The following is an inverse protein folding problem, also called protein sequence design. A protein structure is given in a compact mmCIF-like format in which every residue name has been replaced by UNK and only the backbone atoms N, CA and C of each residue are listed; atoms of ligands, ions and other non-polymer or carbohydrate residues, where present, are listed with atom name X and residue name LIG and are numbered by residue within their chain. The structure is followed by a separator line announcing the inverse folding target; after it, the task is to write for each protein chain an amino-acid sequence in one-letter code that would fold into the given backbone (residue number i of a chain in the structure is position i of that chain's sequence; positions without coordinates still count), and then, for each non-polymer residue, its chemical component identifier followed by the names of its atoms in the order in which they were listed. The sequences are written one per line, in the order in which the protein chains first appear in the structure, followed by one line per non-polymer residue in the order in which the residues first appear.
data_IF_762911232997
#
_entry.id   IF_762911232997
#
_cell.length_a   1.000
_cell.length_b   1.000
_cell.length_c   1.000
_cell.angle_alpha   90.00
_cell.angle_beta   90.00
_cell.angle_gamma   90.00
#
_symmetry.space_group_name_H-M   'P 1'
#
loop_
_entity.id
_entity.type
_entity.pdbx_description
1 polymer ?
#
# COMPACT_ATOMS: atom_id res chain seq x y z
N UNK A 1 -8.92 -11.57 -3.12
CA UNK A 1 -9.06 -10.61 -1.17
C UNK A 1 -8.53 -9.39 -1.76
N UNK A 2 -9.16 -7.97 -0.98
CA UNK A 2 -8.71 -7.08 -0.66
C UNK A 2 -8.24 -6.51 -0.30
N UNK A 3 -7.41 -5.22 0.05
CA UNK A 3 -6.36 -4.37 0.85
C UNK A 3 -6.58 -2.95 1.24
N UNK A 4 -7.19 -2.28 2.30
CA UNK A 4 -7.17 -1.30 2.70
C UNK A 4 -6.84 -0.39 2.46
N UNK A 5 -7.25 0.66 1.14
CA UNK A 5 -6.08 1.80 0.67
C UNK A 5 -6.77 3.17 1.25
N UNK A 6 -6.68 3.00 2.95
CA UNK A 6 -7.68 4.26 3.44
C UNK A 6 -8.80 4.37 2.73
N UNK A 7 -9.81 5.11 3.89
CA UNK A 7 -11.26 5.61 3.46
C UNK A 7 -11.11 6.57 2.53
N UNK A 8 -10.25 7.85 2.76
CA UNK A 8 -10.35 9.27 2.61
C UNK A 8 -9.26 9.64 1.30
N UNK A 9 -8.59 8.59 1.10
CA UNK A 9 -7.18 8.16 0.43
C UNK A 9 -6.40 9.87 0.57
N UNK A 10 -6.10 10.29 2.09
CA UNK A 10 -5.31 11.31 2.28
C UNK A 10 -3.92 11.25 2.63
N UNK A 11 -2.97 12.23 2.28
CA UNK A 11 -1.89 12.06 2.61
C UNK A 11 -1.69 12.10 4.06
N UNK A 12 -1.19 10.64 4.00
CA UNK A 12 -0.65 10.05 5.53
C UNK A 12 -0.13 10.55 7.03
N UNK A 13 1.28 11.33 6.28
CA UNK A 13 2.10 12.36 6.91
C UNK A 13 1.23 13.60 7.39
N UNK A 14 0.30 14.27 6.69
CA UNK A 14 -0.70 15.22 7.17
C UNK A 14 -1.71 14.45 8.65
N UNK A 15 -2.05 13.30 8.49
CA UNK A 15 -3.22 12.93 9.45
C UNK A 15 -2.22 13.07 10.75
N UNK A 16 -3.26 13.12 11.72
CA UNK A 16 -3.27 12.73 13.47
C UNK A 16 -3.34 11.04 13.72
N UNK A 17 -3.22 10.80 14.78
CA UNK A 17 -3.52 9.94 15.30
C UNK A 17 -4.73 9.37 15.23
N UNK A 18 -5.61 10.71 15.78
CA UNK A 18 -6.98 10.69 15.77
C UNK A 18 -8.26 10.71 14.18
N UNK A 19 -7.19 11.45 13.60
CA UNK A 19 -7.65 10.73 11.99
C UNK A 19 -7.42 10.25 11.44
N UNK A 20 -6.35 9.44 11.65
CA UNK A 20 -6.21 8.08 11.44
C UNK A 20 -6.99 6.91 11.40
N UNK A 21 -7.66 6.97 13.10
CA UNK A 21 -8.34 5.93 13.97
C UNK A 21 -9.66 6.18 13.02
N UNK A 22 -9.96 7.49 12.89
CA UNK A 22 -11.27 7.66 12.05
C UNK A 22 -11.58 7.10 10.83
N UNK A 23 -10.55 7.63 10.43
CA UNK A 23 -10.28 7.07 8.52
C UNK A 23 -10.25 5.06 8.38
N UNK A 24 -9.64 4.82 9.50
CA UNK A 24 -9.99 3.23 9.84
C UNK A 24 -11.04 2.99 10.06
N UNK A 25 -11.64 3.27 11.42
CA UNK A 25 -12.74 2.53 11.72
C UNK A 25 -13.98 3.10 10.57
N UNK A 26 -14.34 4.11 9.81
CA UNK A 26 -14.87 4.40 8.82
C UNK A 26 -14.59 3.34 7.87
N UNK A 27 -13.67 3.15 7.38
CA UNK A 27 -13.38 1.49 6.46
C UNK A 27 -13.62 0.56 6.89
N UNK A 28 -13.59 0.23 7.55
CA UNK A 28 -14.07 -1.12 8.00
C UNK A 28 -15.61 -0.86 8.46
N UNK A 29 -16.31 0.46 8.87
CA UNK A 29 -17.73 0.27 8.96
C UNK A 29 -18.61 0.17 7.41
N UNK A 30 -17.89 0.44 6.49
CA UNK A 30 -18.29 0.98 5.41
C UNK A 30 -17.86 0.22 4.36
N UNK A 31 -16.44 -0.10 4.23
CA UNK A 31 -15.96 -0.75 2.88
C UNK A 31 -15.84 -2.41 3.15
N UNK A 32 -15.44 -2.46 4.53
CA UNK A 32 -15.18 -3.93 5.36
C UNK A 32 -16.14 -5.25 4.91
N UNK A 33 -17.58 -4.88 5.06
CA UNK A 33 -18.36 -5.13 4.70
C UNK A 33 -18.94 -5.91 3.37
N UNK A 34 -18.81 -5.36 2.98
CA UNK A 34 -18.56 -4.97 1.05
C UNK A 34 -17.91 -6.00 0.41
N UNK A 35 -16.44 -5.74 1.08
CA UNK A 35 -14.86 -6.76 0.43
C UNK A 35 -14.61 -8.06 0.75
N UNK A 36 -14.77 -8.41 2.41
CA UNK A 36 -14.86 -9.03 3.02
C UNK A 36 -13.40 -8.83 4.41
N UNK A 37 -13.31 -8.84 5.74
CA UNK A 37 -12.27 -8.59 6.65
C UNK A 37 -10.94 -8.59 5.67
N UNK A 38 -9.90 -7.52 5.81
CA UNK A 38 -8.92 -7.62 5.64
C UNK A 38 -7.59 -7.48 6.46
N UNK A 39 -6.47 -7.64 6.56
CA UNK A 39 -5.13 -7.56 7.61
C UNK A 39 -4.43 -6.97 6.07
N UNK A 40 -5.00 -6.49 5.70
CA UNK A 40 -3.79 -5.51 4.81
C UNK A 40 -4.06 -4.28 4.53
N UNK A 41 -3.00 -3.28 4.66
CA UNK A 41 -3.50 -1.86 4.26
C UNK A 41 -2.21 -1.20 3.44
N UNK A 42 -2.05 -0.38 2.45
CA UNK A 42 -1.49 0.14 1.51
C UNK A 42 -1.48 1.64 1.52
N UNK A 43 -0.94 2.09 1.60
CA UNK A 43 -0.27 3.41 2.12
C UNK A 43 -0.61 4.07 0.95
N UNK A 44 -1.55 5.07 0.69
CA UNK A 44 -1.94 6.14 -0.15
C UNK A 44 -0.35 7.03 -0.63
N UNK A 45 -0.02 6.86 -2.03
CA UNK A 45 0.75 7.82 -2.17
C UNK A 45 1.91 6.92 -1.71
N UNK A 46 2.02 5.84 -1.15
CA UNK A 46 3.61 4.96 -0.88
C UNK A 46 3.98 5.36 0.81
N UNK A 47 3.14 6.54 1.26
CA UNK A 47 3.75 7.52 2.49
C UNK A 47 4.00 6.86 3.84
N UNK A 48 5.20 6.33 4.01
CA UNK A 48 5.34 4.77 5.13
C UNK A 48 5.51 6.53 6.16
N UNK A 49 4.80 5.90 7.21
CA UNK A 49 4.06 6.46 8.85
C UNK A 49 5.12 5.78 9.78
N UNK A 50 5.63 4.74 9.44
CA UNK A 50 6.47 3.70 10.57
C UNK A 50 6.66 4.42 11.93
N UNK A 51 7.46 5.32 12.19
CA UNK A 51 8.45 5.69 13.17
C UNK A 51 9.74 4.51 13.47
N UNK A 52 10.76 4.72 13.86
CA UNK A 52 11.36 3.61 15.03
C UNK A 52 10.50 2.96 15.56
N UNK A 53 10.97 1.39 15.27
CA UNK A 53 10.12 0.40 15.60
C UNK A 53 8.59 0.71 16.06
N UNK A 54 7.86 1.00 14.70
CA UNK A 54 6.31 0.89 14.60
C UNK A 54 6.22 2.08 15.88
N UNK A 55 6.80 3.13 16.14
CA UNK A 55 6.88 3.65 17.50
C UNK A 55 5.59 5.24 16.90
N UNK A 56 5.29 5.47 15.41
CA UNK A 56 4.52 6.74 15.05
C UNK A 56 2.96 5.81 15.47
N UNK A 57 2.54 7.34 16.55
CA UNK A 57 1.04 6.75 16.67
C UNK A 57 0.21 6.50 15.55
N UNK A 58 0.62 6.92 14.57
CA UNK A 58 -0.63 6.67 13.56
C UNK A 58 -0.26 5.70 12.86
N UNK A 59 0.48 4.70 12.92
CA UNK A 59 1.28 3.64 12.77
C UNK A 59 0.45 2.31 13.74
N UNK A 60 0.98 2.68 14.75
CA UNK A 60 -0.28 2.11 15.80
C UNK A 60 -1.20 1.70 15.76
N UNK A 61 -2.24 3.05 15.47
CA UNK A 61 -3.58 3.21 15.22
C UNK A 61 -3.92 2.10 14.25
N UNK A 62 -3.39 2.65 13.26
CA UNK A 62 -3.34 0.94 12.10
C UNK A 62 -3.35 -0.12 13.04
N UNK A 63 -2.45 -0.98 14.05
CA UNK A 63 -2.09 -1.89 13.96
C UNK A 63 -3.31 -2.42 14.86
N UNK A 64 -3.62 -1.69 16.04
CA UNK A 64 -4.70 -1.06 16.61
C UNK A 64 -6.07 -2.04 16.19
N UNK A 65 -6.21 -1.24 14.57
CA UNK A 65 -6.97 -1.59 14.29
C UNK A 65 -7.55 -2.79 13.51
N UNK A 66 -6.34 -3.47 13.41
CA UNK A 66 -6.07 -5.03 13.00
C UNK A 66 -5.54 -5.12 11.95
N UNK A 67 -4.66 -4.43 11.50
CA UNK A 67 -3.85 -4.52 10.10
C UNK A 67 -2.58 -5.40 10.55
N UNK A 68 -1.92 -5.62 10.00
CA UNK A 68 -0.45 -6.51 9.75
C UNK A 68 -0.02 -6.34 8.89
N UNK A 69 -0.12 -6.14 7.45
CA UNK A 69 0.61 -6.06 6.65
C UNK A 69 0.21 -4.47 5.93
N UNK A 70 1.72 -4.43 5.53
CA UNK A 70 1.36 -2.57 5.28
C UNK A 70 2.25 -2.78 4.02
N UNK A 71 1.67 -1.81 3.03
CA UNK A 71 2.33 -1.76 1.38
C UNK A 71 2.76 -0.37 1.29
N UNK A 72 3.58 0.16 1.08
CA UNK A 72 4.66 1.54 0.77
C UNK A 72 4.86 1.05 -0.87
N UNK A 73 5.38 2.05 -1.57
CA UNK A 73 5.55 1.97 -3.15
C UNK A 73 7.42 2.45 -3.09
N UNK A 74 7.73 0.88 -3.78
CA UNK A 74 9.16 0.68 -3.89
C UNK A 74 9.99 -0.03 -4.92
N UNK A 75 11.33 -0.38 -4.52
CA UNK A 75 11.63 -1.55 -5.40
C UNK A 75 11.83 -2.20 -4.48
N UNK A 76 11.92 -2.91 -3.05
CA UNK A 76 12.55 -3.44 -2.08
C UNK A 76 11.37 -4.59 -1.98
N UNK A 77 11.72 -6.27 -2.52
CA UNK A 77 10.76 -7.06 -1.96
C UNK A 77 11.03 -7.31 -0.87
N UNK A 78 11.55 -6.97 0.17
CA UNK A 78 11.43 -7.45 1.44
C UNK A 78 10.52 -7.38 2.39
N UNK A 79 10.55 -8.05 2.89
CA UNK A 79 9.62 -7.83 4.27
C UNK A 79 10.46 -7.64 5.63
N UNK A 80 10.24 -6.52 6.19
CA UNK A 80 10.55 -6.25 7.60
C UNK A 80 9.72 -6.79 8.55
N UNK A 81 9.87 -8.08 9.25
CA UNK A 81 9.03 -8.23 10.56
C UNK A 81 9.54 -7.25 11.85
N UNK A 82 8.58 -6.90 12.59
CA UNK A 82 8.75 -5.65 13.53
C UNK A 82 7.93 -6.60 14.52
N UNK A 83 8.72 -6.90 15.77
CA UNK A 83 7.76 -7.41 16.84
C UNK A 83 7.36 -5.67 17.13
N UNK A 84 6.02 -5.41 17.91
CA UNK A 84 5.58 -4.49 18.57
C UNK A 84 5.82 -4.35 20.48
N UNK A 85 6.97 -4.23 20.97
CA UNK A 85 7.07 -4.25 21.96
C UNK A 85 7.03 -5.70 22.69
N UNK A 86 6.42 -5.08 23.73
CA UNK A 86 6.10 -6.93 24.64
C UNK A 86 4.80 -7.83 24.07
N UNK A 87 4.65 -7.23 23.09
CA UNK A 87 3.66 -7.88 22.01
C UNK A 87 3.78 -8.92 21.27
N UNK A 88 3.18 -10.28 21.24
CA UNK A 88 3.85 -11.08 20.06
C UNK A 88 3.19 -10.92 19.30
N UNK A 89 2.36 -9.78 18.56
CA UNK A 89 1.92 -9.44 17.52
C UNK A 89 2.71 -8.99 16.57
N UNK A 90 3.25 -9.59 15.09
CA UNK A 90 4.04 -9.35 13.93
C UNK A 90 3.19 -8.40 12.82
N UNK A 91 3.78 -8.04 12.21
CA UNK A 91 3.43 -7.21 11.58
C UNK A 91 4.48 -7.03 10.24
N UNK A 92 4.41 -6.87 8.79
CA UNK A 92 5.27 -7.35 8.24
C UNK A 92 4.51 -5.95 7.24
N UNK A 93 5.79 -5.77 6.55
CA UNK A 93 6.26 -4.37 5.75
C UNK A 93 6.61 -4.86 4.19
N UNK A 94 5.93 -4.27 3.04
CA UNK A 94 6.23 -4.37 1.71
C UNK A 94 5.89 -3.56 0.96
N UNK A 95 7.13 -3.38 -0.02
CA UNK A 95 7.02 -2.65 -1.35
C UNK A 95 5.88 -3.25 -2.64
N UNK A 96 5.01 -2.24 -2.79
CA UNK A 96 4.68 -2.40 -3.92
C UNK A 96 5.32 -1.77 -4.94
N UNK A 97 5.40 -2.47 -5.99
CA UNK A 97 5.93 -1.81 -7.50
C UNK A 97 4.87 -1.46 -8.17
N UNK A 98 5.08 -0.05 -8.72
CA UNK A 98 4.12 0.31 -9.46
C UNK A 98 4.39 -0.27 -10.93
N UNK A 99 3.32 -0.65 -11.53
CA UNK A 99 3.56 -1.03 -13.12
C UNK A 99 3.12 -0.37 -13.87
N UNK A 100 2.77 0.74 -14.16
CA UNK A 100 2.74 1.77 -15.00
C UNK A 100 3.27 2.22 -16.11
N UNK A 101 2.84 2.42 -16.96
CA UNK A 101 3.60 3.36 -18.53
C UNK A 101 4.86 3.90 -17.98
N UNK A 102 4.91 4.76 -17.64
CA UNK A 102 5.87 5.53 -16.79
C UNK A 102 6.86 4.77 -16.00
N UNK A 103 6.85 4.02 -15.41
CA UNK A 103 7.82 3.23 -14.50
C UNK A 103 8.15 1.76 -15.41
N UNK A 104 7.23 1.13 -16.28
CA UNK A 104 8.03 0.58 -17.37
C UNK A 104 8.63 1.12 -18.26
N UNK A 105 8.88 2.31 -19.17
CA UNK A 105 9.83 2.95 -19.96
C UNK A 105 10.85 3.65 -18.94
N UNK A 106 10.90 3.64 -17.24
CA UNK A 106 12.06 3.83 -16.81
C UNK A 106 12.75 2.96 -16.47
N UNK A 107 12.34 1.81 -16.59
CA UNK A 107 12.48 0.60 -16.31
C UNK A 107 12.79 0.32 -14.68
N UNK A 108 12.08 0.96 -14.14
CA UNK A 108 11.19 1.13 -12.64
C UNK A 108 10.81 -0.65 -12.93
N UNK A 109 11.60 -1.18 -11.19
CA UNK A 109 11.25 -2.81 -10.93
C UNK A 109 11.42 -3.47 -12.04
N UNK A 110 12.74 -2.87 -12.79
CA UNK A 110 13.47 -4.12 -13.60
C UNK A 110 13.91 -5.25 -13.13
N UNK A 111 14.03 -5.44 -11.67
CA UNK A 111 14.88 -6.37 -10.72
C UNK A 111 13.76 -7.13 -10.31
N UNK A 112 12.49 -7.42 -11.02
CA UNK A 112 11.26 -8.25 -10.50
C UNK A 112 10.68 -8.61 -11.73
N UNK A 113 10.63 -8.03 -13.22
CA UNK A 113 10.42 -8.77 -14.04
C UNK A 113 10.50 -7.42 -15.27
N UNK A 114 10.84 -8.26 -16.61
CA UNK A 114 11.12 -7.82 -17.78
C UNK A 114 9.92 -7.29 -18.39
N UNK A 115 10.61 -5.85 -18.75
CA UNK A 115 9.17 -4.96 -19.59
C UNK A 115 9.16 -5.40 -20.85
N UNK A 116 10.10 -5.87 -21.39
CA UNK A 116 10.08 -7.00 -22.78
C UNK A 116 9.26 -7.87 -23.05
N UNK A 117 9.60 -8.74 -21.68
CA UNK A 117 8.61 -10.20 -21.40
C UNK A 117 7.13 -9.88 -21.47
N UNK A 118 6.71 -8.75 -21.13
CA UNK A 118 5.20 -8.85 -20.42
C UNK A 118 4.88 -7.85 -21.53
N UNK A 119 5.46 -7.14 -22.95
CA UNK A 119 5.06 -6.18 -23.53
C UNK A 119 5.13 -7.20 -24.86
N UNK A 120 3.48 -7.16 -25.20
CA UNK A 120 3.15 -7.78 -26.56
C UNK A 120 3.00 -6.94 -27.39
N UNK A 121 4.28 -6.55 -28.49
CA UNK A 121 4.03 -5.15 -29.53
C UNK A 121 2.87 -5.52 -30.90
N UNK A 122 2.44 -6.80 -30.30
CA UNK A 122 1.58 -7.55 -31.70
C UNK A 122 -0.33 -7.34 -31.00
N UNK A 123 -0.10 -6.89 -29.65
CA UNK A 123 -1.70 -6.04 -28.87
C UNK A 123 -1.83 -4.88 -29.31
N UNK A 124 -3.15 -5.03 -30.40
CA UNK A 124 -4.09 -3.84 -30.36
C UNK A 124 -3.58 -2.87 -29.42
N UNK A 125 -3.42 -1.68 -29.44
CA UNK A 125 -3.40 -0.64 -28.92
C UNK A 125 -4.79 -0.36 -28.47
N UNK A 126 -5.39 -0.80 -27.32
CA UNK A 126 -6.44 -0.19 -26.63
C UNK A 126 -7.74 0.54 -26.63
N UNK A 127 -6.73 2.11 -26.98
CA UNK A 127 -7.44 2.63 -27.40
C UNK A 127 -6.91 3.64 -28.73
N UNK A 128 -7.79 4.22 -29.74
CA UNK A 128 -7.09 4.96 -30.40
C UNK A 128 -6.37 6.06 -30.08
N UNK A 129 -5.68 6.24 -30.70
CA UNK A 129 -4.97 7.67 -30.28
C UNK A 129 -5.66 8.59 -30.85
N UNK A 130 -5.89 9.26 -29.47
CA UNK A 130 -6.64 11.03 -30.09
C UNK A 130 -5.77 11.70 -30.59
N UNK A 131 -5.45 11.62 -32.12
CA UNK A 131 -4.69 12.82 -32.33
C UNK A 131 -5.94 14.25 -32.45
N UNK A 132 -5.28 15.09 -31.57
CA UNK A 132 -5.97 16.34 -31.06
C UNK A 132 -4.99 16.99 -32.62
#
# INVERSE_FOLDING_TARGET
NFGSHSYAHGHMNKYTAEHMISDAEKWKKEVEPLVGKTQVYAYPYGEWILGENCSDPRQRALIEAGFRLFCGVGENPFYVKMPLGESSTKVLFQDRCALDGFSLRQGRCARLFSAREVYDASRPVPYPSHAS
#
